data_IF_082181872723
#
_entry.id   IF_082181872723
#
_cell.length_a   1.000
_cell.length_b   1.000
_cell.length_c   1.000
_cell.angle_alpha   90.00
_cell.angle_beta   90.00
_cell.angle_gamma   90.00
#
_symmetry.space_group_name_H-M   'P 1'
#
loop_
_entity.id
_entity.type
_entity.pdbx_description
1 polymer ?
#
# COMPACT_ATOMS: atom_id res chain seq x y z
N UNK A 1 -1.56 3.73 13.38
CA UNK A 1 -1.20 3.86 11.77
C UNK A 1 -1.58 3.06 11.33
N UNK A 2 -1.24 1.72 10.94
CA UNK A 2 -1.34 0.63 10.25
C UNK A 2 -3.01 0.27 9.89
N UNK A 3 -3.91 0.24 10.78
CA UNK A 3 -4.80 0.30 11.09
C UNK A 3 -5.43 1.57 9.96
N UNK A 4 -5.18 2.68 10.23
CA UNK A 4 -5.95 3.77 9.64
C UNK A 4 -5.47 3.48 8.04
N UNK A 5 -4.16 3.36 7.57
CA UNK A 5 -3.60 2.67 6.60
C UNK A 5 -4.74 1.87 5.36
N UNK A 6 -5.24 1.02 6.66
CA UNK A 6 -6.21 -0.19 6.29
C UNK A 6 -7.53 0.38 5.88
N UNK A 7 -8.24 1.74 7.16
CA UNK A 7 -9.29 1.73 6.39
C UNK A 7 -9.48 2.87 5.46
N UNK A 8 -8.59 3.61 5.17
CA UNK A 8 -8.39 4.87 4.13
C UNK A 8 -7.87 4.23 2.87
N UNK A 9 -7.48 2.47 2.52
CA UNK A 9 -7.32 1.87 1.79
C UNK A 9 -8.74 0.78 1.36
N UNK A 10 -9.23 0.99 2.75
CA UNK A 10 -10.74 -0.19 2.32
C UNK A 10 -12.12 0.90 1.54
N UNK A 11 -11.75 2.28 2.19
CA UNK A 11 -12.92 3.27 1.76
C UNK A 11 -12.25 3.44 0.11
N UNK A 12 -11.27 3.59 -0.15
CA UNK A 12 -11.14 3.35 -1.59
C UNK A 12 -11.51 2.74 -2.27
N UNK A 13 -11.38 1.51 -2.19
CA UNK A 13 -11.93 0.25 -2.54
C UNK A 13 -13.41 0.34 -2.85
N UNK A 14 -14.21 0.38 -1.71
CA UNK A 14 -16.08 0.20 -1.84
C UNK A 14 -16.46 1.85 -2.58
N UNK A 15 -15.56 2.81 -2.72
CA UNK A 15 -16.01 3.68 -3.24
C UNK A 15 -15.41 3.82 -4.53
N UNK A 16 -14.80 3.13 -5.38
CA UNK A 16 -14.18 2.87 -6.54
C UNK A 16 -14.87 1.44 -7.52
N UNK A 17 -15.12 0.59 -6.17
CA UNK A 17 -15.20 -0.76 -7.07
C UNK A 17 -14.77 -1.75 -8.11
N UNK A 18 -13.52 -1.05 -8.48
CA UNK A 18 -12.63 -1.89 -9.57
C UNK A 18 -12.48 -3.02 -9.34
N UNK A 19 -12.74 -3.63 -10.83
CA UNK A 19 -12.80 -5.01 -11.12
C UNK A 19 -11.10 -5.69 -11.25
N UNK A 20 -10.42 -6.65 -10.37
CA UNK A 20 -9.28 -7.15 -10.58
C UNK A 20 -9.16 -8.02 -11.61
N UNK A 21 -7.72 -7.86 -12.58
CA UNK A 21 -7.17 -8.21 -14.00
C UNK A 21 -7.82 -9.08 -14.34
N UNK A 22 -7.73 -10.12 -13.68
CA UNK A 22 -8.40 -11.59 -14.15
C UNK A 22 -9.86 -11.79 -14.51
N UNK A 23 -10.83 -10.62 -13.83
CA UNK A 23 -12.22 -10.35 -14.07
C UNK A 23 -12.00 -9.70 -15.50
N UNK A 24 -11.30 -9.00 -15.69
CA UNK A 24 -11.02 -8.04 -16.97
C UNK A 24 -10.95 -8.78 -18.16
N UNK A 25 -9.56 -9.66 -17.68
CA UNK A 25 -9.23 -10.52 -19.37
C UNK A 25 -8.41 -12.34 -18.19
N UNK A 26 -9.42 -12.63 -18.42
CA UNK A 26 -9.70 -14.14 -18.17
C UNK A 26 -8.26 -14.75 -18.46
N UNK A 27 -7.66 -14.30 -19.31
CA UNK A 27 -6.07 -15.05 -20.07
C UNK A 27 -5.52 -14.66 -18.76
N UNK A 28 -5.38 -13.54 -17.63
CA UNK A 28 -4.25 -13.40 -16.87
C UNK A 28 -4.63 -14.76 -15.61
N UNK A 29 -3.94 -15.74 -15.18
CA UNK A 29 -3.94 -16.54 -14.12
C UNK A 29 -3.39 -16.06 -13.17
N UNK A 30 -4.36 -15.56 -11.58
CA UNK A 30 -3.29 -14.98 -10.36
C UNK A 30 -2.22 -16.28 -9.87
N UNK A 31 -1.22 -16.39 -9.65
CA UNK A 31 -0.18 -16.98 -8.69
C UNK A 31 -0.93 -17.71 -7.75
N UNK A 32 -2.12 -17.07 -7.10
CA UNK A 32 -2.81 -17.76 -5.92
C UNK A 32 -4.24 -17.16 -5.55
N UNK A 33 -5.47 -17.38 -4.68
CA UNK A 33 -6.65 -17.17 -4.70
C UNK A 33 -6.72 -15.48 -4.50
N UNK A 34 -7.48 -14.73 -5.17
CA UNK A 34 -7.75 -13.39 -5.57
C UNK A 34 -8.56 -13.11 -3.96
N UNK A 35 -7.71 -11.89 -3.06
CA UNK A 35 -8.87 -11.84 -2.44
C UNK A 35 -10.47 -11.24 -2.93
N UNK A 36 -11.40 -11.61 -2.14
CA UNK A 36 -12.99 -11.19 -2.22
C UNK A 36 -13.22 -9.81 -2.08
N UNK A 37 -12.41 -8.96 -2.85
CA UNK A 37 -13.21 -7.31 -2.77
C UNK A 37 -12.28 -6.52 -3.87
N UNK A 38 -12.81 -5.27 -4.36
CA UNK A 38 -12.39 -4.61 -5.29
C UNK A 38 -10.94 -4.67 -5.43
N UNK A 39 -10.53 -4.53 -6.74
CA UNK A 39 -8.91 -4.07 -6.92
C UNK A 39 -8.43 -2.44 -6.80
N UNK A 40 -8.63 -1.43 -6.74
CA UNK A 40 -8.43 -0.58 -6.73
C UNK A 40 -8.68 0.01 -4.85
N UNK A 41 -7.80 0.70 -4.04
CA UNK A 41 -6.16 0.92 -4.39
C UNK A 41 -5.73 -0.76 -3.93
N UNK A 42 -4.55 -0.96 -3.85
CA UNK A 42 -3.87 -2.07 -3.32
C UNK A 42 -3.57 -2.16 -1.93
N UNK A 43 -4.30 -2.93 -0.93
CA UNK A 43 -3.67 -3.34 0.24
C UNK A 43 -2.11 -3.20 0.27
N UNK A 44 -1.86 -4.22 -0.04
CA UNK A 44 -0.19 -4.21 0.09
C UNK A 44 0.67 -3.33 -0.31
N UNK A 45 0.47 -2.36 -1.73
CA UNK A 45 1.23 -0.88 -1.74
C UNK A 45 0.65 -0.04 -0.26
N UNK A 46 0.00 0.55 -0.28
CA UNK A 46 -0.64 0.84 0.92
C UNK A 46 -0.20 0.33 2.42
N UNK A 47 -0.24 -0.80 2.95
CA UNK A 47 0.15 -0.98 3.73
C UNK A 47 2.35 -0.66 4.20
N UNK A 48 2.66 -1.00 2.59
CA UNK A 48 3.93 -1.61 2.71
C UNK A 48 4.30 0.15 2.80
N UNK A 49 4.27 1.16 1.69
CA UNK A 49 4.43 2.69 2.03
C UNK A 49 3.93 2.99 3.51
N UNK A 50 2.94 2.52 4.02
CA UNK A 50 3.12 3.95 5.09
C UNK A 50 3.75 2.79 5.94
N UNK A 51 4.11 1.46 6.45
CA UNK A 51 5.19 0.93 7.29
C UNK A 51 6.55 1.28 6.67
N UNK A 52 6.79 1.57 5.54
CA UNK A 52 8.30 1.43 5.19
C UNK A 52 8.78 3.45 5.80
N UNK A 53 7.91 4.05 5.54
CA UNK A 53 7.92 5.78 5.47
C UNK A 53 8.34 5.98 7.24
N UNK A 54 7.47 5.40 8.09
CA UNK A 54 7.41 5.17 9.55
C UNK A 54 9.03 4.65 9.76
N UNK A 55 8.89 3.45 9.57
CA UNK A 55 10.31 2.59 10.14
C UNK A 55 11.50 3.51 9.34
N UNK A 56 11.19 3.88 8.36
CA UNK A 56 12.72 5.17 7.24
C UNK A 56 12.68 6.28 8.30
N UNK A 57 11.74 7.09 9.18
CA UNK A 57 11.67 7.39 10.13
C UNK A 57 12.37 7.21 11.11
N UNK A 58 12.18 6.20 11.62
CA UNK A 58 12.48 5.85 12.96
C UNK A 58 14.09 5.48 13.22
N UNK A 59 14.46 4.79 11.66
CA UNK A 59 15.61 4.53 11.28
C UNK A 59 16.17 4.57 9.92
N UNK A 60 16.73 5.95 10.38
CA UNK A 60 17.47 7.38 8.92
C UNK A 60 18.08 6.05 8.68
N UNK A 61 19.49 5.51 8.92
CA UNK A 61 20.45 5.08 8.80
C UNK A 61 19.89 3.85 7.55
N UNK A 62 18.83 3.50 8.04
CA UNK A 62 18.47 2.35 7.03
C UNK A 62 16.96 2.42 5.91
N UNK A 63 16.90 3.94 6.34
CA UNK A 63 15.57 4.05 5.20
C UNK A 63 15.91 3.78 3.89
N UNK A 64 16.54 3.79 2.95
CA UNK A 64 16.76 3.26 1.75
C UNK A 64 16.83 1.63 1.47
N UNK A 65 17.20 1.15 2.62
CA UNK A 65 16.73 -0.46 2.18
C UNK A 65 15.22 -0.84 2.63
N UNK A 66 14.59 0.05 3.79
CA UNK A 66 13.32 -0.26 4.17
C UNK A 66 12.42 0.22 3.22
N UNK A 67 12.80 1.28 2.32
CA UNK A 67 11.97 1.65 1.61
C UNK A 67 11.99 0.91 0.04
N UNK A 68 12.96 0.28 -0.45
CA UNK A 68 13.27 -0.59 -0.81
C UNK A 68 12.26 -1.96 -0.60
N UNK A 69 12.33 -2.55 0.34
CA UNK A 69 11.38 -3.63 0.94
C UNK A 69 10.21 -3.36 0.92
N UNK A 70 9.70 -1.96 1.55
CA UNK A 70 8.11 -1.96 1.29
C UNK A 70 7.75 -1.96 -0.42
N UNK A 71 8.76 -1.34 -1.29
CA UNK A 71 8.40 -0.90 -2.30
C UNK A 71 8.20 -2.41 -3.55
N UNK A 72 9.05 -3.20 -3.04
CA UNK A 72 9.22 -4.26 -3.71
C UNK A 72 7.98 -5.28 -3.33
N UNK A 73 7.55 -5.38 -1.98
CA UNK A 73 5.98 -5.75 -1.25
C UNK A 73 4.70 -5.27 -2.12
N UNK A 74 5.19 -4.13 -2.83
CA UNK A 74 3.61 -3.71 -3.74
C UNK A 74 3.95 -3.83 -5.15
N UNK A 75 4.77 -4.01 -5.54
CA UNK A 75 4.83 -4.48 -6.52
C UNK A 75 4.88 -6.35 -6.97
N UNK A 76 5.27 -6.86 -6.03
CA UNK A 76 5.02 -8.57 -5.84
C UNK A 76 3.62 -8.51 -6.44
N UNK A 77 2.39 -7.80 -5.82
CA UNK A 77 1.05 -8.12 -6.06
C UNK A 77 1.04 -7.93 -8.10
N UNK A 78 1.67 -7.04 -8.45
CA UNK A 78 1.69 -6.99 -10.15
C UNK A 78 1.92 -8.32 -10.70
N UNK A 79 3.47 -8.80 -10.29
CA UNK A 79 3.88 -10.10 -10.53
C UNK A 79 2.80 -11.12 -10.14
N UNK A 80 2.25 -10.96 -8.88
CA UNK A 80 0.99 -11.97 -9.04
C UNK A 80 -0.40 -12.25 -9.96
N UNK A 81 -0.15 -11.00 -10.43
CA UNK A 81 -1.33 -10.88 -11.10
C UNK A 81 -2.79 -10.30 -10.59
N UNK A 82 -2.67 -10.28 -9.55
CA UNK A 82 -3.91 -9.39 -8.72
C UNK A 82 -4.26 -7.96 -8.81
N UNK A 83 -3.60 -7.08 -8.98
CA UNK A 83 -3.56 -6.12 -9.53
C UNK A 83 -2.99 -5.45 -10.59
N UNK A 84 -3.39 -4.05 -10.49
CA UNK A 84 -3.13 -3.24 -11.88
C UNK A 84 -2.05 -2.56 -11.40
N UNK A 85 -1.02 -1.70 -12.23
CA UNK A 85 0.02 -0.43 -11.88
C UNK A 85 -0.57 0.88 -11.25
N UNK A 86 -1.63 1.35 -11.95
CA UNK A 86 -2.58 2.40 -11.09
C UNK A 86 -2.87 1.56 -9.65
N UNK A 87 -3.28 0.56 -9.39
CA UNK A 87 -3.40 0.58 -7.88
C UNK A 87 -2.10 0.51 -7.33
N UNK A 88 -1.35 -0.24 -7.47
CA UNK A 88 0.18 -0.06 -6.23
C UNK A 88 0.71 1.23 -6.68
N UNK A 89 0.49 2.10 -7.83
CA UNK A 89 1.06 3.77 -7.32
C UNK A 89 -0.07 4.18 -6.42
N UNK A 90 -1.36 4.29 -6.42
CA UNK A 90 -2.13 4.85 -5.80
C UNK A 90 -1.86 4.39 -4.35
N UNK A 91 -1.94 3.01 -4.44
CA UNK A 91 -1.60 2.81 -2.91
C UNK A 91 -0.86 2.94 -2.17
N UNK A 92 0.89 3.25 -2.70
CA UNK A 92 1.66 3.63 -2.11
C UNK A 92 1.95 5.21 -1.57
N UNK A 93 1.16 6.09 -3.07
CA UNK A 93 0.90 6.81 -2.57
C UNK A 93 0.09 7.13 -1.32
N UNK A 94 -1.19 6.53 -0.99
CA UNK A 94 -2.28 6.21 0.17
C UNK A 94 -1.47 6.32 1.46
N UNK A 95 -1.13 5.16 1.21
CA UNK A 95 0.33 4.92 2.63
C UNK A 95 1.56 5.62 3.14
N UNK A 96 1.88 6.73 2.28
CA UNK A 96 2.67 7.91 2.25
C UNK A 96 2.38 8.66 2.65
N UNK A 97 0.70 8.89 2.42
CA UNK A 97 0.42 10.15 3.19
C UNK A 97 -0.48 10.09 4.53
N UNK A 98 -0.82 8.52 4.93
CA UNK A 98 -1.16 8.19 5.73
C UNK A 98 0.07 8.55 6.60
N UNK A 99 1.09 7.52 6.57
CA UNK A 99 2.58 8.05 7.54
C UNK A 99 2.91 9.45 7.79
N UNK A 100 2.93 9.87 6.46
CA UNK A 100 3.28 11.87 6.68
C UNK A 100 2.15 12.52 7.72
N UNK A 101 1.42 12.03 7.79
CA UNK A 101 0.51 12.78 9.25
C UNK A 101 0.87 12.59 10.63
N UNK A 102 1.27 10.95 10.69
CA UNK A 102 1.57 10.28 11.76
C UNK A 102 3.12 10.98 12.37
N UNK A 103 3.92 10.85 10.96
CA UNK A 103 4.97 11.65 11.37
C UNK A 103 5.02 12.99 11.54
N UNK A 104 4.37 13.60 11.47
CA UNK A 104 4.04 15.23 11.64
C UNK A 104 3.78 15.20 12.94
N UNK A 105 2.67 14.34 13.72
CA UNK A 105 2.27 14.50 14.75
C UNK A 105 3.36 13.86 15.70
N UNK A 106 4.13 13.31 15.39
CA UNK A 106 5.58 12.45 16.13
C UNK A 106 6.26 13.58 16.48
N UNK A 107 6.57 14.69 15.71
CA UNK A 107 7.48 15.81 15.52
C UNK A 107 6.72 17.07 16.28
N UNK A 108 5.34 16.76 16.66
CA UNK A 108 4.62 17.90 17.20
C UNK A 108 3.80 17.68 18.72
N UNK A 109 4.00 16.34 19.26
CA UNK A 109 3.89 15.85 20.20
C UNK A 109 4.41 16.20 21.53
N UNK A 110 5.64 16.59 21.35
CA UNK A 110 6.75 16.77 22.49
C UNK A 110 7.49 15.63 23.00
N UNK A 111 7.65 14.35 22.31
CA UNK A 111 7.86 13.10 22.39
C UNK A 111 9.79 12.94 22.03
N UNK A 112 9.99 14.14 21.77
CA UNK A 112 11.57 14.22 20.61
C UNK A 112 12.46 15.08 22.57
#
# INVERSE_FOLDING_TARGET
>A
MLFDAFIASQDGKFTYWCIRPHQLDPAIVPLFPVPNFPSYPSNHSTFSAARSEILAYLFPARAEFIRAVGKEAGDSRIWAGIHYEMDNVSGKQLGKSVAQVFIEWAQNDGSQ
#
